data_IF_210890879833
#
_entry.id   IF_210890879833
#
_cell.length_a   1.000
_cell.length_b   1.000
_cell.length_c   1.000
_cell.angle_alpha   90.00
_cell.angle_beta   90.00
_cell.angle_gamma   90.00
#
_symmetry.space_group_name_H-M   'P 1'
#
loop_
_entity.id
_entity.type
_entity.pdbx_description
1 polymer ?
#
# COMPACT_ATOMS: atom_id res chain seq x y z
N UNK A 1 -14.14 26.59 15.09
CA UNK A 1 -13.60 25.01 15.58
C UNK A 1 -14.30 24.17 14.76
N UNK A 2 -12.92 23.70 14.42
CA UNK A 2 -13.44 22.71 13.03
C UNK A 2 -12.91 21.49 13.61
N UNK A 3 -13.88 21.32 14.24
CA UNK A 3 -14.06 20.27 15.19
C UNK A 3 -12.81 18.43 13.76
N UNK A 4 -11.95 18.20 14.29
CA UNK A 4 -11.28 16.97 13.45
C UNK A 4 -11.79 16.29 13.80
N UNK A 5 -13.00 15.73 12.77
CA UNK A 5 -13.25 14.64 13.37
C UNK A 5 -13.38 13.45 13.01
N UNK A 6 -11.86 12.94 13.79
CA UNK A 6 -11.46 11.17 13.34
C UNK A 6 -12.40 10.37 13.13
N UNK A 7 -12.01 10.22 12.12
CA UNK A 7 -13.07 8.74 11.09
C UNK A 7 -13.06 7.70 12.35
N UNK A 8 -14.28 7.26 12.71
CA UNK A 8 -14.56 6.41 13.46
C UNK A 8 -13.61 4.71 13.27
N UNK A 9 -13.21 4.63 14.22
CA UNK A 9 -12.51 3.33 13.78
C UNK A 9 -13.35 2.45 13.33
N UNK A 10 -12.33 1.47 12.37
CA UNK A 10 -13.46 0.60 11.58
C UNK A 10 -13.24 -0.76 12.66
N UNK A 11 -14.53 -0.99 12.88
CA UNK A 11 -14.79 -2.30 13.49
C UNK A 11 -14.40 -3.63 12.63
N UNK A 12 -13.58 -4.68 13.37
CA UNK A 12 -12.75 -6.09 11.98
C UNK A 12 -14.27 -6.23 11.51
N UNK A 13 -15.48 -6.68 12.22
CA UNK A 13 -16.96 -6.87 11.28
C UNK A 13 -17.12 -5.82 10.21
N UNK A 14 -17.34 -4.44 10.47
CA UNK A 14 -17.35 -3.56 9.12
C UNK A 14 -16.30 -4.21 8.13
N UNK A 15 -14.95 -3.95 8.14
CA UNK A 15 -14.02 -4.74 7.52
C UNK A 15 -14.35 -5.70 7.05
N UNK A 16 -14.87 -6.69 7.41
CA UNK A 16 -14.80 -8.05 7.17
C UNK A 16 -15.64 -8.17 6.02
N UNK A 17 -17.04 -7.63 6.33
CA UNK A 17 -18.41 -7.47 5.69
C UNK A 17 -17.79 -6.89 4.40
N UNK A 18 -17.18 -5.97 4.84
CA UNK A 18 -17.16 -5.08 3.26
C UNK A 18 -15.37 -5.86 2.36
N UNK A 19 -14.81 -6.49 3.04
CA UNK A 19 -13.67 -6.96 2.11
C UNK A 19 -14.72 -8.54 1.59
N UNK A 20 -15.32 -8.95 2.35
CA UNK A 20 -15.80 -9.99 1.45
C UNK A 20 -16.56 -10.03 0.02
N UNK A 21 -17.59 -8.24 0.40
CA UNK A 21 -18.02 -7.95 -0.89
C UNK A 21 -17.25 -7.65 -2.03
N UNK A 22 -15.90 -6.39 -1.33
CA UNK A 22 -15.04 -6.65 -2.45
C UNK A 22 -14.62 -7.52 -3.01
N UNK A 23 -14.38 -8.87 -2.56
CA UNK A 23 -13.66 -10.14 -2.77
C UNK A 23 -14.97 -10.96 -4.25
N UNK A 24 -16.25 -10.64 -3.77
CA UNK A 24 -17.22 -11.04 -4.69
C UNK A 24 -17.24 -10.78 -5.70
N UNK A 25 -17.21 -9.48 -5.74
CA UNK A 25 -17.12 -8.01 -6.93
C UNK A 25 -15.88 -8.51 -7.66
N UNK A 26 -15.06 -9.08 -7.77
CA UNK A 26 -13.55 -9.16 -8.31
C UNK A 26 -12.92 -7.67 -8.05
N UNK A 27 -13.48 -7.36 -7.19
CA UNK A 27 -12.40 -6.03 -6.82
C UNK A 27 -10.89 -6.52 -6.09
N UNK A 28 -10.21 -5.06 -6.12
CA UNK A 28 -9.02 -4.71 -5.65
C UNK A 28 -9.04 -3.86 -4.20
N UNK A 29 -8.02 -4.12 -3.83
CA UNK A 29 -7.58 -3.07 -2.36
C UNK A 29 -7.91 -1.75 -2.54
N UNK A 30 -8.14 -1.22 -3.62
CA UNK A 30 -8.86 0.04 -4.01
C UNK A 30 -10.42 0.63 -4.02
N UNK A 31 -10.72 -0.13 -4.76
CA UNK A 31 -12.76 -0.71 -4.37
C UNK A 31 -12.80 -1.11 -2.67
N UNK A 32 -12.37 -1.85 -1.82
CA UNK A 32 -12.19 -1.62 -0.34
C UNK A 32 -11.64 -0.36 0.39
N UNK A 33 -10.77 0.36 -0.19
CA UNK A 33 -10.54 1.72 0.66
C UNK A 33 -11.50 2.81 0.42
N UNK A 34 -11.77 2.93 -1.24
CA UNK A 34 -13.41 3.80 -1.17
C UNK A 34 -14.58 3.24 -0.63
N UNK A 35 -14.89 1.95 -0.55
CA UNK A 35 -16.05 1.83 -0.05
C UNK A 35 -15.69 1.69 1.81
N UNK A 36 -14.85 1.56 2.36
CA UNK A 36 -14.35 2.21 3.59
C UNK A 36 -14.21 3.33 3.92
N UNK A 37 -14.05 4.55 2.86
CA UNK A 37 -13.68 5.55 2.80
C UNK A 37 -12.39 5.94 3.47
N UNK A 38 -11.47 5.35 3.25
CA UNK A 38 -10.05 5.00 3.66
C UNK A 38 -8.91 5.08 2.88
N UNK A 39 -8.09 5.46 3.01
CA UNK A 39 -6.41 5.59 2.26
C UNK A 39 -6.53 3.99 2.02
N UNK A 40 -5.48 2.93 0.73
CA UNK A 40 -5.33 1.94 0.62
C UNK A 40 -4.10 1.30 1.54
N UNK A 41 -3.25 2.63 2.22
CA UNK A 41 -2.86 1.78 3.11
C UNK A 41 -3.01 1.58 4.49
N UNK A 42 -3.94 2.33 4.74
CA UNK A 42 -4.79 2.29 6.35
C UNK A 42 -5.37 0.60 5.90
N UNK A 43 -6.25 0.43 5.40
CA UNK A 43 -7.28 -0.46 4.66
C UNK A 43 -5.97 -1.94 5.07
N UNK A 44 -4.56 -1.61 4.07
CA UNK A 44 -3.69 -2.93 4.35
C UNK A 44 -3.15 -3.01 5.61
N UNK A 45 -2.87 -2.05 6.14
CA UNK A 45 -2.53 -2.00 7.94
C UNK A 45 -3.30 -2.55 8.34
N UNK A 46 -4.65 -2.67 8.49
CA UNK A 46 -5.95 -2.98 9.29
C UNK A 46 -6.39 -4.92 8.61
N UNK A 47 -5.78 -4.90 7.31
CA UNK A 47 -6.25 -6.34 6.80
C UNK A 47 -4.93 -7.08 7.06
N UNK A 48 -3.80 -6.93 7.57
CA UNK A 48 -2.95 -7.70 7.97
C UNK A 48 -3.05 -8.02 9.29
N UNK A 49 -3.45 -6.47 10.43
CA UNK A 49 -3.57 -7.05 12.02
C UNK A 49 -5.04 -8.38 11.79
N UNK A 50 -6.20 -7.78 10.89
CA UNK A 50 -7.25 -9.03 11.01
C UNK A 50 -6.52 -10.33 10.11
N UNK A 51 -5.70 -10.42 9.29
CA UNK A 51 -5.43 -11.78 8.80
C UNK A 51 -4.31 -12.37 9.80
N UNK A 52 -4.05 -12.00 10.64
CA UNK A 52 -3.16 -12.59 11.56
C UNK A 52 -3.72 -12.95 12.73
N UNK A 53 -4.90 -12.03 13.10
CA UNK A 53 -5.46 -12.50 13.95
C UNK A 53 -6.99 -14.01 13.89
N UNK A 54 -7.04 -13.63 12.43
CA UNK A 54 -8.13 -14.85 12.28
C UNK A 54 -6.92 -16.41 11.93
N UNK A 55 -5.79 -16.02 11.40
CA UNK A 55 -4.66 -17.45 11.25
C UNK A 55 -4.77 -17.75 12.70
N UNK A 56 -4.74 -17.02 13.78
CA UNK A 56 -4.88 -18.07 14.74
C UNK A 56 -5.65 -18.22 15.19
N UNK A 57 -7.04 -18.08 14.19
CA UNK A 57 -8.17 -18.85 14.47
C UNK A 57 -8.78 -20.28 13.92
N UNK A 58 -7.26 -20.86 12.51
CA UNK A 58 -7.56 -21.12 11.59
C UNK A 58 -7.98 -20.88 10.80
N UNK A 59 -8.44 -19.28 10.48
CA UNK A 59 -9.22 -18.85 9.05
C UNK A 59 -8.46 -17.92 8.57
N UNK A 60 -8.84 -17.51 7.08
CA UNK A 60 -7.80 -16.87 6.18
C UNK A 60 -9.06 -16.27 5.22
N UNK A 61 -8.48 -14.70 5.07
CA UNK A 61 -8.97 -14.16 4.40
C UNK A 61 -8.60 -14.36 2.37
N UNK A 62 -9.71 -14.59 1.72
CA UNK A 62 -9.57 -14.92 0.63
C UNK A 62 -8.66 -13.61 -0.50
N UNK A 63 -8.03 -14.20 -1.53
CA UNK A 63 -7.30 -13.03 -2.04
C UNK A 63 -8.16 -12.15 -3.33
N UNK A 64 -8.09 -10.95 -2.55
CA UNK A 64 -8.57 -9.88 -3.41
C UNK A 64 -7.84 -9.58 -5.18
N UNK A 65 -8.22 -9.16 -6.11
CA UNK A 65 -7.88 -9.22 -7.25
C UNK A 65 -6.81 -8.12 -7.15
N UNK A 66 -5.49 -8.57 -7.89
CA UNK A 66 -4.56 -7.45 -7.79
C UNK A 66 -4.85 -6.57 -8.16
N UNK A 67 -4.46 -5.14 -7.78
CA UNK A 67 -4.51 -3.81 -7.92
C UNK A 67 -3.03 -3.84 -8.81
N UNK A 68 -3.26 -3.20 -10.15
CA UNK A 68 -1.95 -2.26 -11.04
C UNK A 68 -1.12 -1.85 -9.90
N UNK A 69 0.19 -1.63 -9.95
CA UNK A 69 0.73 -0.64 -9.60
C UNK A 69 1.13 -0.29 -10.85
N UNK A 70 0.96 1.46 -10.31
CA UNK A 70 0.91 2.70 -11.36
C UNK A 70 2.94 1.77 -11.36
N UNK A 71 3.51 1.73 -12.38
CA UNK A 71 5.24 1.21 -12.47
C UNK A 71 5.71 2.50 -12.57
N UNK A 72 5.24 4.26 -12.53
CA UNK A 72 5.97 5.20 -12.85
C UNK A 72 6.98 5.93 -11.48
N UNK A 73 6.15 5.50 -9.86
CA UNK A 73 6.95 5.07 -8.84
C UNK A 73 8.45 4.58 -8.89
N UNK A 74 8.59 3.33 -9.51
CA UNK A 74 9.81 2.53 -9.94
C UNK A 74 10.59 3.45 -10.96
N UNK A 75 10.10 3.89 -11.97
CA UNK A 75 10.52 4.45 -13.44
C UNK A 75 11.31 6.27 -12.44
N UNK A 76 11.05 6.51 -11.26
CA UNK A 76 11.27 7.34 -10.65
C UNK A 76 12.47 6.88 -9.72
N UNK A 77 12.38 5.97 -8.67
CA UNK A 77 13.53 5.42 -8.31
C UNK A 77 14.23 5.29 -8.92
N UNK A 78 14.85 4.30 -10.02
CA UNK A 78 15.29 4.43 -10.62
C UNK A 78 15.97 5.33 -11.54
N UNK A 79 15.56 6.62 -11.99
CA UNK A 79 15.80 7.95 -12.30
C UNK A 79 16.99 8.18 -11.19
N UNK A 80 16.54 8.15 -9.62
CA UNK A 80 17.28 8.56 -8.40
C UNK A 80 18.47 7.74 -8.10
N UNK A 81 18.16 6.61 -8.55
CA UNK A 81 19.48 5.72 -7.94
C UNK A 81 20.33 5.64 -9.22
N UNK A 82 19.79 6.21 -10.54
CA UNK A 82 20.91 6.47 -11.54
C UNK A 82 21.34 7.56 -11.74
N UNK A 83 21.19 8.75 -11.07
CA UNK A 83 21.82 10.00 -10.89
C UNK A 83 23.09 10.29 -9.61
N UNK A 84 22.13 9.23 -8.70
CA UNK A 84 23.27 8.94 -7.48
C UNK A 84 24.61 8.25 -7.94
N UNK A 85 24.24 7.03 -8.86
CA UNK A 85 25.52 6.03 -9.23
C UNK A 85 26.36 6.97 -10.56
N UNK A 86 25.61 7.64 -11.28
CA UNK A 86 26.44 8.56 -12.17
C UNK A 86 27.54 9.53 -11.66
N UNK A 87 26.87 9.89 -10.33
CA UNK A 87 27.49 11.20 -9.31
C UNK A 87 29.08 10.26 -8.62
N UNK A 88 28.31 8.75 -8.42
CA UNK A 88 29.82 8.48 -7.49
C UNK A 88 30.73 7.91 -8.47
N UNK A 89 30.72 7.61 -9.59
CA UNK A 89 31.68 7.23 -10.81
C UNK A 89 32.45 8.40 -11.44
N UNK A 90 31.15 9.33 -11.49
CA UNK A 90 31.88 10.62 -12.10
C UNK A 90 32.67 11.18 -11.22
N UNK A 91 32.95 11.56 -9.68
CA UNK A 91 33.77 11.96 -9.05
C UNK A 91 34.94 11.23 -9.10
N UNK A 92 34.56 10.33 -9.39
CA UNK A 92 35.71 9.09 -9.75
C UNK A 92 36.79 9.21 -11.37
N UNK A 93 36.22 10.05 -12.01
CA UNK A 93 37.26 10.37 -12.74
C UNK A 93 37.83 11.99 -13.02
N UNK A 94 37.27 12.83 -11.75
CA UNK A 94 38.14 14.28 -11.48
C UNK A 94 39.27 14.50 -10.52
N UNK A 95 40.55 12.94 -10.73
CA UNK A 95 41.90 12.99 -10.17
C UNK A 95 43.01 12.57 -11.03
N UNK A 96 42.79 13.17 -12.13
CA UNK A 96 44.08 13.04 -12.64
C UNK A 96 44.18 14.31 -13.58
N UNK A 97 44.51 15.44 -13.48
CA UNK A 97 45.05 16.35 -14.62
C UNK A 97 46.15 17.52 -13.80
N UNK A 98 47.32 17.75 -13.99
CA UNK A 98 47.99 18.89 -13.58
C UNK A 98 48.67 19.21 -12.63
#
# INVERSE_FOLDING_TARGET
MTDTQKAAPISATDFVKAYVTTHQSGGTIADLATALNRSVEQVRAKRNSISAQLKSRGQSLPSLKRMERDSSAYDEAASIVGDYLSTLMGESDSHEQG
#
